data_IF_136886927706
#
_entry.id   IF_136886927706
#
_cell.length_a   1.000
_cell.length_b   1.000
_cell.length_c   1.000
_cell.angle_alpha   90.00
_cell.angle_beta   90.00
_cell.angle_gamma   90.00
#
_symmetry.space_group_name_H-M   'P 1'
#
loop_
_entity.id
_entity.type
_entity.pdbx_description
1 polymer ?
#
# COMPACT_ATOMS: atom_id res chain seq x y z
N UNK A 1 1.20 13.20 -2.08
CA UNK A 1 1.51 14.68 -1.38
C UNK A 1 0.87 15.30 -2.02
N UNK A 2 0.03 16.50 -1.20
CA UNK A 2 -1.10 17.45 -1.60
C UNK A 2 -0.21 19.09 -1.73
N UNK A 3 -1.11 19.83 -3.00
CA UNK A 3 0.09 21.42 -2.87
C UNK A 3 0.08 21.89 -1.17
N UNK A 4 1.30 22.45 -1.17
CA UNK A 4 1.31 23.14 0.46
C UNK A 4 0.83 24.56 -0.20
N UNK A 5 0.28 25.11 -1.31
CA UNK A 5 -0.09 26.77 -1.74
C UNK A 5 -0.68 26.87 -0.90
N UNK A 6 -0.82 28.47 -0.89
CA UNK A 6 -1.88 29.11 0.00
C UNK A 6 -2.81 29.54 -1.22
N UNK A 7 -4.69 29.58 -1.12
CA UNK A 7 -5.42 30.30 -1.73
C UNK A 7 -5.33 31.76 -1.29
N UNK A 8 -5.59 32.46 -1.67
CA UNK A 8 -6.65 33.99 -1.58
C UNK A 8 -7.74 33.70 -1.93
N UNK A 9 -8.97 33.91 -0.60
CA UNK A 9 -9.99 33.63 -0.61
C UNK A 9 -10.54 35.20 -0.28
N UNK A 10 -11.25 35.78 -1.08
CA UNK A 10 -12.14 37.22 -0.90
C UNK A 10 -13.93 36.92 -0.85
N UNK A 11 -14.13 37.60 -0.23
CA UNK A 11 -15.61 38.14 0.23
C UNK A 11 -15.71 39.57 -0.05
N UNK A 12 -16.74 40.00 -0.96
CA UNK A 12 -17.00 41.17 -0.84
C UNK A 12 -18.74 41.48 -0.65
N UNK A 13 -19.18 42.65 0.12
CA UNK A 13 -20.25 42.91 0.30
C UNK A 13 -21.05 44.05 -0.30
N UNK A 14 -21.91 44.53 -0.30
CA UNK A 14 -22.92 45.47 -0.87
C UNK A 14 -22.72 46.65 0.29
N UNK A 15 -22.46 46.25 1.96
CA UNK A 15 -22.76 47.40 2.92
C UNK A 15 -21.27 47.33 3.72
N UNK A 16 -20.96 48.28 4.01
CA UNK A 16 -19.85 48.35 5.57
C UNK A 16 -20.38 47.97 6.89
N UNK A 17 -19.76 46.59 7.22
CA UNK A 17 -19.93 45.88 8.36
C UNK A 17 -19.91 46.74 9.35
N UNK A 18 -19.19 47.46 9.73
CA UNK A 18 -18.98 48.17 10.76
C UNK A 18 -20.47 49.04 11.08
N UNK A 19 -20.68 50.03 10.15
CA UNK A 19 -21.92 51.03 10.47
C UNK A 19 -22.91 50.21 11.35
N UNK A 20 -23.08 48.51 10.56
CA UNK A 20 -24.36 47.41 11.02
C UNK A 20 -24.32 47.08 12.34
N UNK A 21 -23.05 46.55 12.85
CA UNK A 21 -22.97 46.09 13.80
C UNK A 21 -22.55 43.90 13.14
N UNK A 22 -22.69 44.20 12.09
CA UNK A 22 -22.43 42.97 11.48
C UNK A 22 -20.69 43.01 11.08
N UNK A 23 -20.48 41.65 10.92
CA UNK A 23 -19.40 41.17 10.13
C UNK A 23 -19.76 40.44 8.83
N UNK A 24 -18.28 40.72 7.97
CA UNK A 24 -18.42 39.58 7.30
C UNK A 24 -17.54 38.23 7.73
N UNK A 25 -17.89 37.60 7.05
CA UNK A 25 -17.53 36.02 6.84
C UNK A 25 -17.35 34.97 5.81
N UNK A 26 -15.95 34.27 5.89
CA UNK A 26 -15.52 33.11 5.31
C UNK A 26 -15.64 31.69 5.97
N UNK A 27 -16.46 31.47 5.39
CA UNK A 27 -16.80 30.23 6.07
C UNK A 27 -16.79 28.85 5.29
N UNK A 28 -16.15 27.55 5.75
CA UNK A 28 -16.07 26.52 4.68
C UNK A 28 -16.81 25.52 5.31
N UNK A 29 -18.20 25.34 4.06
CA UNK A 29 -19.15 24.51 4.71
C UNK A 29 -18.65 22.76 4.72
N UNK A 30 -17.36 22.28 3.76
CA UNK A 30 -16.94 21.09 3.75
C UNK A 30 -16.22 21.02 4.80
N UNK A 31 -15.75 21.78 5.46
CA UNK A 31 -15.04 21.96 7.07
C UNK A 31 -16.11 22.06 8.06
N UNK A 32 -17.22 22.72 8.06
CA UNK A 32 -18.18 22.94 8.97
C UNK A 32 -17.21 24.02 9.96
N UNK A 33 -16.91 24.89 9.60
CA UNK A 33 -15.72 25.79 10.42
C UNK A 33 -15.40 27.39 9.37
N UNK A 34 -15.13 28.37 10.74
CA UNK A 34 -15.18 29.54 10.23
C UNK A 34 -13.59 29.72 9.70
N UNK A 35 -13.28 30.44 8.43
CA UNK A 35 -12.01 30.45 7.99
C UNK A 35 -11.63 31.87 7.94
N UNK A 36 -12.01 32.71 8.69
CA UNK A 36 -12.35 33.87 8.74
C UNK A 36 -13.20 35.19 9.04
N UNK A 37 -13.38 36.29 9.63
CA UNK A 37 -14.01 37.00 9.34
C UNK A 37 -13.62 38.72 9.80
N UNK A 38 -14.57 39.50 9.35
CA UNK A 38 -13.73 40.77 9.02
C UNK A 38 -14.82 41.76 9.88
N UNK A 39 -14.81 42.58 10.57
CA UNK A 39 -15.89 43.05 11.02
C UNK A 39 -16.01 44.77 10.81
N UNK A 40 -15.51 44.81 10.07
CA UNK A 40 -15.34 46.60 9.27
C UNK A 40 -14.81 46.44 7.56
N UNK A 41 -15.67 47.36 7.09
CA UNK A 41 -15.21 47.76 5.28
C UNK A 41 -16.47 46.43 4.64
N UNK A 42 -16.10 46.71 3.31
CA UNK A 42 -16.95 45.88 2.23
C UNK A 42 -16.13 44.94 1.78
N UNK A 43 -15.17 44.69 2.57
CA UNK A 43 -14.00 43.16 1.26
C UNK A 43 -13.50 42.63 2.82
N UNK A 44 -13.68 41.29 2.59
CA UNK A 44 -12.77 40.50 4.13
C UNK A 44 -11.78 39.36 2.81
N UNK A 45 -10.57 39.65 3.10
CA UNK A 45 -9.21 38.58 2.17
C UNK A 45 -9.01 37.97 3.48
N UNK A 46 -8.82 36.73 3.08
CA UNK A 46 -7.56 35.79 3.84
C UNK A 46 -6.99 34.73 2.81
N UNK A 47 -5.84 34.43 3.55
CA UNK A 47 -5.15 33.58 3.01
C UNK A 47 -5.59 31.96 3.30
N UNK A 48 -5.63 31.32 2.45
CA UNK A 48 -6.35 29.59 3.01
C UNK A 48 -5.33 28.73 2.52
N UNK A 49 -5.31 27.87 3.67
CA UNK A 49 -4.22 26.40 3.43
C UNK A 49 -4.60 25.28 3.93
N UNK A 50 -4.51 24.46 2.62
CA UNK A 50 -4.52 22.58 3.37
C UNK A 50 -3.31 21.57 3.10
N UNK A 51 -2.92 20.65 4.01
CA UNK A 51 -1.75 20.12 3.92
C UNK A 51 -2.11 18.93 3.49
N UNK A 52 -3.30 18.58 2.78
CA UNK A 52 -4.23 17.19 2.24
C UNK A 52 -4.73 17.86 0.99
N UNK A 53 -5.35 16.48 0.00
CA UNK A 53 -5.75 17.14 -0.72
C UNK A 53 -7.29 16.88 -0.92
N UNK A 54 -8.24 17.73 -1.71
CA UNK A 54 -9.28 17.95 -1.46
C UNK A 54 -10.12 19.39 -1.93
N UNK A 55 -11.77 19.05 -2.16
CA UNK A 55 -12.36 20.10 -2.53
C UNK A 55 -13.00 20.80 -1.33
N UNK A 56 -12.88 21.75 -1.51
CA UNK A 56 -13.46 22.95 -0.20
C UNK A 56 -14.37 24.01 -0.65
N UNK A 57 -15.93 23.78 -0.39
CA UNK A 57 -16.89 24.83 -0.27
C UNK A 57 -16.77 25.47 0.35
N UNK A 58 -16.81 27.07 -0.03
CA UNK A 58 -16.42 28.51 0.92
C UNK A 58 -17.70 28.87 0.43
N UNK A 59 -18.18 29.99 1.63
CA UNK A 59 -19.18 30.61 0.86
C UNK A 59 -19.16 31.95 2.08
N UNK A 60 -18.98 33.05 1.62
CA UNK A 60 -19.35 34.43 2.24
C UNK A 60 -20.51 34.81 2.44
N UNK A 61 -20.50 35.29 4.48
CA UNK A 61 -21.68 35.29 5.01
C UNK A 61 -21.77 37.07 4.94
N UNK A 62 -22.80 37.84 5.48
CA UNK A 62 -23.08 39.05 5.94
C UNK A 62 -24.22 38.48 7.27
N UNK A 63 -23.23 38.30 8.60
CA UNK A 63 -24.68 37.97 9.81
C UNK A 63 -25.24 39.51 9.83
N UNK A 64 -26.34 38.72 10.68
CA UNK A 64 -27.52 39.15 11.34
C UNK A 64 -28.59 39.29 10.14
N UNK A 65 -30.27 40.31 10.71
CA UNK A 65 -31.05 39.79 10.04
C UNK A 65 -31.52 40.95 9.11
N UNK A 66 -31.99 40.72 7.42
CA UNK A 66 -31.62 40.10 7.05
C UNK A 66 -30.04 39.25 6.72
N UNK A 67 -30.24 38.36 6.77
CA UNK A 67 -28.80 37.73 6.82
C UNK A 67 -28.55 37.26 4.81
N UNK A 68 -27.12 37.37 5.00
CA UNK A 68 -26.94 37.18 3.19
C UNK A 68 -25.60 36.16 3.61
N UNK A 69 -25.91 35.35 2.19
CA UNK A 69 -25.26 34.52 1.66
C UNK A 69 -24.68 34.08 0.16
N UNK A 70 -23.51 34.28 -0.41
CA UNK A 70 -22.89 34.37 -1.32
C UNK A 70 -23.15 33.24 -2.14
N UNK A 71 -23.18 32.69 -3.25
CA UNK A 71 -23.17 31.51 -4.00
C UNK A 71 -21.36 31.00 -3.32
N UNK A 72 -21.67 29.13 -3.47
CA UNK A 72 -20.09 28.98 -3.13
C UNK A 72 -19.21 28.93 -3.93
N UNK A 73 -18.12 29.52 -3.67
CA UNK A 73 -16.85 29.07 -4.55
C UNK A 73 -16.13 27.73 -4.33
N UNK A 74 -16.13 27.11 -5.19
CA UNK A 74 -15.08 26.17 -4.95
C UNK A 74 -13.46 25.68 -5.30
N UNK A 75 -12.62 25.66 -4.18
CA UNK A 75 -11.28 25.54 -4.10
C UNK A 75 -10.73 24.31 -3.90
N UNK A 76 -10.06 23.89 -5.13
CA UNK A 76 -8.86 22.20 -4.82
C UNK A 76 -8.11 22.49 -4.58
N UNK A 77 -7.48 21.43 -3.88
CA UNK A 77 -5.83 21.56 -3.36
C UNK A 77 -5.61 20.05 -4.03
N UNK A 78 -4.71 20.05 -5.40
CA UNK A 78 -4.46 19.04 -5.73
C UNK A 78 -3.51 18.05 -5.38
N UNK A 79 -4.02 16.97 -5.62
CA UNK A 79 -3.12 15.54 -4.90
C UNK A 79 -3.08 14.63 -6.39
N UNK A 80 -1.92 13.59 -6.14
CA UNK A 80 -1.70 12.74 -6.85
C UNK A 80 -1.20 11.22 -6.01
N UNK A 81 -2.21 10.43 -6.50
CA UNK A 81 -1.59 9.20 -6.09
C UNK A 81 -0.62 8.32 -7.64
N UNK A 82 0.18 7.25 -7.07
CA UNK A 82 0.66 6.57 -7.66
C UNK A 82 0.81 4.81 -7.70
N UNK A 83 -0.13 4.39 -8.54
CA UNK A 83 0.63 2.99 -8.13
C UNK A 83 1.74 2.32 -9.58
N UNK A 84 2.27 1.17 -9.29
CA UNK A 84 3.60 0.67 -10.29
C UNK A 84 3.12 -0.97 -9.93
N UNK A 85 2.47 -1.38 -10.94
CA UNK A 85 2.83 -3.05 -11.13
C UNK A 85 3.42 -3.41 -11.85
N UNK A 86 4.34 -4.24 -11.73
CA UNK A 86 4.94 -5.66 -12.54
C UNK A 86 4.53 -6.75 -11.75
N UNK A 87 3.97 -7.58 -12.90
CA UNK A 87 3.77 -9.28 -13.26
C UNK A 87 4.71 -9.28 -14.60
N UNK A 88 6.16 -9.45 -13.92
CA UNK A 88 6.88 -9.37 -15.30
C UNK A 88 7.73 -10.33 -14.89
N UNK A 89 8.78 -11.07 -16.19
CA UNK A 89 9.00 -12.93 -15.68
C UNK A 89 10.12 -12.31 -14.89
N UNK A 90 11.35 -13.46 -14.35
CA UNK A 90 12.46 -13.74 -13.15
C UNK A 90 14.01 -12.80 -13.78
N UNK A 91 13.37 -12.10 -14.86
CA UNK A 91 14.76 -11.69 -15.88
C UNK A 91 14.22 -9.98 -16.54
N UNK A 92 13.08 -9.31 -15.99
CA UNK A 92 12.45 -8.03 -16.27
C UNK A 92 11.47 -8.27 -17.49
N UNK A 93 10.75 -6.96 -16.89
CA UNK A 93 9.34 -6.74 -17.54
C UNK A 93 9.00 -5.41 -17.86
N UNK A 94 7.58 -5.11 -18.16
CA UNK A 94 6.96 -4.09 -18.33
C UNK A 94 6.50 -3.61 -17.11
N UNK A 95 6.81 -2.69 -16.16
CA UNK A 95 5.79 -2.18 -15.29
C UNK A 95 4.89 -0.96 -15.86
N UNK A 96 3.72 -1.49 -15.34
CA UNK A 96 2.26 -0.68 -15.82
C UNK A 96 2.32 0.45 -14.59
N UNK A 97 2.10 1.41 -15.00
CA UNK A 97 2.16 2.84 -14.22
C UNK A 97 0.64 3.54 -14.09
N UNK A 98 -0.05 3.99 -13.10
CA UNK A 98 -1.36 4.67 -13.28
C UNK A 98 -1.20 5.33 -12.15
N UNK A 99 -1.31 6.83 -12.43
CA UNK A 99 -1.61 8.27 -11.87
C UNK A 99 -2.67 8.29 -11.93
N UNK A 100 -3.01 8.84 -10.42
CA UNK A 100 -4.48 9.42 -10.58
C UNK A 100 -4.71 10.91 -9.39
N UNK A 101 -5.45 11.64 -9.96
CA UNK A 101 -5.30 13.14 -9.30
C UNK A 101 -6.69 12.92 -8.60
N UNK A 102 -7.23 14.09 -7.77
CA UNK A 102 -8.39 13.91 -6.73
C UNK A 102 -9.58 14.95 -7.59
N UNK A 103 -9.00 15.30 -8.95
CA UNK A 103 -9.95 16.39 -9.53
C UNK A 103 -9.57 16.38 -11.22
N UNK A 104 -10.37 16.44 -12.16
CA UNK A 104 -10.37 16.48 -13.30
C UNK A 104 -10.03 17.90 -13.88
N UNK A 105 -8.42 17.22 -14.42
CA UNK A 105 -7.50 18.40 -15.40
C UNK A 105 -7.63 18.83 -16.42
N UNK A 106 -8.44 18.14 -17.51
CA UNK A 106 -8.86 18.36 -18.60
C UNK A 106 -8.90 19.97 -19.11
N UNK A 107 -9.72 20.96 -18.30
CA UNK A 107 -9.61 22.36 -18.45
C UNK A 107 -8.97 23.30 -17.80
N UNK A 108 -7.76 22.49 -17.22
CA UNK A 108 -6.85 23.07 -16.64
C UNK A 108 -5.74 23.42 -17.47
N UNK A 109 -4.70 24.54 -16.77
CA UNK A 109 -3.37 24.27 -18.05
C UNK A 109 -2.73 22.97 -17.41
N UNK A 110 -2.67 21.95 -16.34
CA UNK A 110 -2.28 21.22 -15.91
C UNK A 110 -2.08 19.81 -16.14
N UNK A 111 -1.02 18.89 -16.41
CA UNK A 111 -0.91 17.69 -17.05
C UNK A 111 -0.37 16.88 -16.19
N UNK A 112 -0.29 15.69 -15.54
CA UNK A 112 -0.05 14.81 -15.52
C UNK A 112 0.80 13.87 -15.90
N UNK A 113 2.07 13.78 -15.16
CA UNK A 113 3.30 13.08 -16.09
C UNK A 113 4.10 12.26 -14.39
N UNK A 114 4.13 10.77 -15.39
CA UNK A 114 5.39 10.06 -14.22
C UNK A 114 6.50 10.11 -14.38
N UNK A 115 7.68 10.35 -13.19
CA UNK A 115 8.93 10.25 -13.67
C UNK A 115 9.87 9.16 -12.92
N UNK A 116 10.47 8.78 -13.68
CA UNK A 116 11.64 7.93 -12.82
C UNK A 116 12.68 8.46 -11.81
N UNK A 117 13.16 7.64 -10.93
CA UNK A 117 14.12 7.76 -10.13
C UNK A 117 15.42 8.84 -10.52
N UNK A 118 15.63 8.89 -11.48
CA UNK A 118 16.69 9.89 -12.51
C UNK A 118 15.97 11.39 -12.78
N UNK A 119 14.49 11.18 -12.56
CA UNK A 119 13.65 12.47 -12.83
C UNK A 119 13.51 12.46 -14.46
N UNK A 120 13.83 11.35 -15.29
CA UNK A 120 13.34 11.11 -16.90
C UNK A 120 12.19 10.76 -16.83
N UNK A 121 11.08 12.02 -17.78
CA UNK A 121 9.67 11.36 -17.87
C UNK A 121 9.34 10.03 -18.57
N UNK A 122 8.83 9.21 -17.55
CA UNK A 122 8.08 8.02 -18.59
C UNK A 122 7.08 8.21 -19.46
N UNK A 123 7.30 7.28 -20.39
CA UNK A 123 6.66 7.52 -21.55
C UNK A 123 5.93 8.68 -22.27
N UNK A 124 4.78 9.15 -21.83
CA UNK A 124 4.33 10.94 -22.08
C UNK A 124 3.59 11.71 -20.95
N UNK A 125 3.51 12.57 -20.88
CA UNK A 125 2.43 12.97 -19.82
C UNK A 125 1.10 13.06 -20.61
N UNK A 126 0.31 12.83 -19.55
CA UNK A 126 -1.43 12.93 -20.06
C UNK A 126 -2.11 14.41 -19.51
N UNK A 127 -3.01 14.66 -20.62
CA UNK A 127 -3.47 15.58 -20.35
C UNK A 127 -5.30 15.06 -20.54
N UNK A 128 -5.55 14.31 -19.25
CA UNK A 128 -6.72 13.27 -19.48
C UNK A 128 -7.22 13.53 -18.12
N UNK A 129 -8.78 13.59 -18.17
CA UNK A 129 -9.53 13.72 -16.70
C UNK A 129 -8.97 13.49 -15.52
N UNK A 130 -8.92 12.75 -15.04
CA UNK A 130 -8.38 12.35 -13.55
C UNK A 130 -7.16 11.32 -13.84
N UNK A 131 -6.34 11.19 -14.62
CA UNK A 131 -5.64 9.90 -14.62
C UNK A 131 -4.77 9.29 -16.10
N UNK A 132 -3.89 9.26 -15.66
CA UNK A 132 -2.38 8.78 -16.29
C UNK A 132 -1.93 7.89 -16.47
N UNK A 133 -2.22 6.97 -17.45
CA UNK A 133 -1.39 5.49 -17.69
C UNK A 133 -0.10 5.25 -18.57
N UNK A 134 0.93 4.86 -17.87
CA UNK A 134 2.16 5.16 -18.71
C UNK A 134 2.93 3.56 -18.57
N UNK A 135 3.82 3.08 -19.41
CA UNK A 135 4.29 1.92 -19.59
C UNK A 135 6.15 2.13 -19.08
N UNK A 136 6.85 1.50 -18.13
CA UNK A 136 7.90 1.62 -18.27
C UNK A 136 8.70 0.30 -18.48
N UNK A 137 9.99 -0.28 -19.41
CA UNK A 137 10.83 -1.41 -19.13
C UNK A 137 11.87 -1.42 -18.01
N UNK A 138 11.76 -2.83 -17.36
CA UNK A 138 13.26 -2.86 -16.35
C UNK A 138 13.80 -4.05 -16.84
N UNK A 139 14.95 -3.89 -17.11
CA UNK A 139 15.86 -5.20 -16.99
C UNK A 139 15.86 -5.85 -15.87
N UNK A 140 16.08 -6.95 -15.80
CA UNK A 140 16.08 -7.71 -14.45
C UNK A 140 17.69 -7.51 -13.52
N UNK A 141 17.16 -7.29 -11.98
CA UNK A 141 18.12 -7.35 -11.08
C UNK A 141 18.27 -5.62 -10.88
N UNK A 142 17.36 -4.56 -11.06
CA UNK A 142 17.19 -3.30 -10.49
C UNK A 142 15.43 -3.02 -10.20
N UNK A 143 15.39 -2.83 -8.97
CA UNK A 143 14.01 -2.40 -8.83
C UNK A 143 14.00 -0.74 -9.04
N UNK A 144 13.47 0.05 -9.90
CA UNK A 144 13.91 1.25 -10.46
C UNK A 144 12.27 1.63 -9.42
N UNK A 145 12.17 3.24 -9.19
CA UNK A 145 11.58 4.34 -8.14
C UNK A 145 10.39 4.84 -9.12
N UNK A 146 9.58 5.39 -9.10
CA UNK A 146 8.86 6.08 -9.81
C UNK A 146 8.41 7.16 -8.93
N UNK A 147 7.57 8.42 -9.35
CA UNK A 147 6.63 9.26 -8.81
C UNK A 147 5.98 10.05 -9.51
N UNK A 148 4.52 10.00 -9.45
CA UNK A 148 4.25 11.01 -10.16
C UNK A 148 3.71 12.96 -9.60
N UNK A 149 3.51 13.48 -11.10
CA UNK A 149 3.71 14.78 -10.56
C UNK A 149 2.44 15.70 -11.45
N UNK A 150 1.96 16.72 -10.97
CA UNK A 150 0.83 17.35 -11.61
C UNK A 150 1.51 18.73 -11.83
N UNK A 151 1.60 19.33 -13.00
CA UNK A 151 2.23 20.55 -13.59
C UNK A 151 2.41 21.16 -14.48
N UNK A 152 2.92 21.99 -15.41
CA UNK A 152 2.51 22.44 -16.58
C UNK A 152 3.86 21.66 -17.20
N UNK A 153 2.96 22.06 -19.02
CA UNK A 153 4.27 21.76 -19.74
C UNK A 153 4.68 23.27 -20.06
N UNK A 154 6.25 23.16 -19.99
CA UNK A 154 6.99 24.18 -20.48
C UNK A 154 6.28 24.94 -21.42
N UNK A 155 6.99 26.47 -21.60
CA UNK A 155 6.29 27.09 -22.71
C UNK A 155 7.42 26.49 -23.63
N UNK A 156 6.47 26.50 -25.32
CA UNK A 156 7.67 26.18 -26.54
C UNK A 156 8.10 27.19 -26.76
N UNK A 157 10.02 26.48 -26.54
CA UNK A 157 11.36 27.50 -26.96
C UNK A 157 11.07 27.45 -28.32
N UNK A 158 11.15 29.18 -28.63
CA UNK A 158 11.14 29.34 -30.15
C UNK A 158 12.71 28.93 -30.93
N UNK A 159 12.67 28.02 -31.43
CA UNK A 159 13.60 27.67 -31.83
C UNK A 159 15.06 28.52 -33.15
N UNK A 160 15.52 28.72 -32.65
CA UNK A 160 16.45 29.84 -33.27
C UNK A 160 17.45 28.72 -34.92
N UNK A 161 17.64 28.99 -35.65
CA UNK A 161 18.52 28.47 -36.56
C UNK A 161 19.50 27.56 -36.11
N UNK A 162 20.20 27.91 -35.38
CA UNK A 162 21.56 27.43 -34.89
C UNK A 162 21.01 26.45 -33.73
N UNK A 163 19.82 26.89 -33.21
CA UNK A 163 19.52 25.11 -32.06
C UNK A 163 18.94 23.75 -32.67
N UNK A 164 18.74 24.21 -34.62
CA UNK A 164 18.62 22.92 -34.89
C UNK A 164 19.72 22.03 -35.19
N UNK A 165 20.87 22.44 -34.93
CA UNK A 165 22.51 21.79 -35.64
C UNK A 165 23.20 21.05 -33.94
N UNK A 166 22.56 21.04 -32.97
CA UNK A 166 22.88 20.89 -31.75
C UNK A 166 22.35 20.07 -31.44
N UNK A 167 20.57 19.66 -31.32
CA UNK A 167 19.73 18.77 -30.98
C UNK A 167 20.00 17.11 -31.69
N UNK A 168 20.81 17.35 -32.78
CA UNK A 168 21.38 15.68 -33.35
C UNK A 168 21.55 14.65 -32.54
N UNK A 169 22.54 15.09 -31.47
CA UNK A 169 23.85 14.26 -30.62
C UNK A 169 22.85 13.76 -29.25
N UNK A 170 22.06 14.37 -28.73
CA UNK A 170 21.27 13.72 -27.51
C UNK A 170 19.87 13.39 -27.73
N UNK A 171 19.61 12.50 -27.40
CA UNK A 171 18.08 12.50 -27.69
C UNK A 171 17.16 13.10 -26.36
N UNK A 172 16.74 14.06 -26.38
CA UNK A 172 16.66 15.41 -25.80
C UNK A 172 15.35 14.77 -24.37
N UNK A 173 16.39 14.45 -23.17
CA UNK A 173 14.93 14.29 -21.74
C UNK A 173 14.20 14.50 -22.08
N UNK A 174 12.61 14.19 -22.53
CA UNK A 174 11.65 15.65 -21.74
C UNK A 174 11.93 16.12 -20.58
N UNK A 175 10.83 17.45 -21.29
CA UNK A 175 11.55 18.56 -20.03
C UNK A 175 10.53 18.06 -18.87
N UNK A 176 11.13 18.44 -17.58
CA UNK A 176 10.41 18.17 -16.55
C UNK A 176 9.47 19.15 -16.60
N UNK A 177 8.20 18.90 -15.92
CA UNK A 177 6.91 19.59 -15.42
C UNK A 177 7.47 20.64 -14.69
N UNK A 178 6.90 22.08 -15.01
CA UNK A 178 7.21 22.91 -14.39
C UNK A 178 5.78 23.74 -13.54
N UNK A 179 6.08 24.29 -12.94
CA UNK A 179 5.30 24.80 -11.64
C UNK A 179 4.39 23.96 -11.11
N UNK A 180 4.80 22.87 -10.83
CA UNK A 180 4.25 21.94 -9.62
C UNK A 180 3.60 21.89 -8.98
N UNK A 181 2.36 21.63 -8.92
CA UNK A 181 1.33 21.65 -7.98
C UNK A 181 0.86 19.94 -6.87
N UNK A 182 1.53 19.31 -7.42
CA UNK A 182 0.96 17.82 -6.82
C UNK A 182 2.19 17.11 -7.30
N UNK A 183 2.77 16.02 -5.95
CA UNK A 183 3.28 15.05 -6.02
C UNK A 183 3.05 13.83 -5.41
N UNK A 184 3.34 12.60 -5.88
CA UNK A 184 3.17 11.10 -4.99
C UNK A 184 3.64 11.13 -4.52
N UNK A 185 3.39 10.28 -3.38
CA UNK A 185 4.76 9.29 -3.03
C UNK A 185 6.13 8.66 -3.86
N UNK A 186 7.23 8.25 -3.23
CA UNK A 186 7.54 7.59 -4.37
C UNK A 186 7.58 6.10 -4.25
N UNK A 187 7.14 5.46 -5.39
CA UNK A 187 6.54 4.10 -5.24
C UNK A 187 7.52 2.88 -6.21
N UNK A 188 7.80 2.12 -5.60
CA UNK A 188 8.66 0.87 -6.13
C UNK A 188 7.72 0.07 -6.99
N UNK A 189 7.89 -0.47 -8.48
CA UNK A 189 7.05 -2.02 -8.92
C UNK A 189 6.46 -2.61 -7.93
N UNK A 190 6.06 -3.29 -7.62
CA UNK A 190 5.95 -4.58 -7.07
C UNK A 190 6.29 -5.49 -8.20
N UNK A 191 7.01 -6.34 -7.33
CA UNK A 191 7.88 -7.76 -8.32
C UNK A 191 7.71 -8.81 -7.45
N UNK A 192 7.86 -9.78 -8.15
CA UNK A 192 7.80 -11.12 -7.47
C UNK A 192 9.24 -11.35 -6.51
N UNK A 193 8.90 -11.96 -5.39
CA UNK A 193 9.69 -12.43 -4.30
C UNK A 193 9.45 -13.84 -4.29
N UNK A 194 10.56 -15.09 -4.11
CA UNK A 194 10.38 -15.98 -3.89
C UNK A 194 10.87 -16.52 -2.66
N UNK A 195 10.44 -17.26 -1.77
CA UNK A 195 10.84 -17.55 -0.43
C UNK A 195 9.95 -19.08 -0.20
N UNK A 196 10.35 -19.27 1.19
CA UNK A 196 10.19 -20.75 2.00
C UNK A 196 9.27 -20.12 3.10
N UNK A 197 8.56 -20.91 3.74
CA UNK A 197 7.90 -21.26 5.18
C UNK A 197 8.60 -22.56 5.75
N UNK A 198 9.04 -22.77 7.25
CA UNK A 198 9.17 -23.59 7.74
C UNK A 198 9.00 -23.49 9.67
N UNK A 199 8.42 -24.93 9.75
CA UNK A 199 8.42 -25.00 10.95
C UNK A 199 9.92 -24.97 12.06
N UNK A 200 10.29 -25.90 11.13
CA UNK A 200 12.14 -26.02 11.92
C UNK A 200 12.78 -24.55 11.80
N UNK A 201 13.63 -24.40 12.59
CA UNK A 201 14.58 -22.82 12.87
C UNK A 201 15.71 -22.81 11.34
N UNK A 202 15.33 -21.69 10.45
CA UNK A 202 16.49 -21.82 9.12
C UNK A 202 18.14 -21.95 9.81
N UNK A 203 18.78 -21.92 10.56
CA UNK A 203 19.82 -21.47 11.24
C UNK A 203 20.21 -22.95 11.82
N UNK A 204 19.38 -23.87 11.58
CA UNK A 204 19.38 -25.52 12.30
C UNK A 204 18.94 -25.81 13.95
N UNK A 205 18.81 -27.30 13.92
CA UNK A 205 18.76 -27.26 15.32
C UNK A 205 19.77 -28.89 14.93
N UNK A 206 20.23 -30.24 16.15
CA UNK A 206 20.96 -31.34 16.02
C UNK A 206 20.80 -31.91 14.62
N UNK A 207 19.70 -31.97 13.80
CA UNK A 207 19.32 -32.27 13.27
C UNK A 207 19.69 -32.08 11.48
N UNK A 208 20.46 -30.56 11.48
CA UNK A 208 21.03 -29.62 10.40
C UNK A 208 20.92 -28.44 9.92
N UNK A 209 21.48 -27.68 9.32
CA UNK A 209 20.87 -26.38 8.94
C UNK A 209 20.24 -26.08 7.93
N UNK A 210 18.81 -26.12 7.76
CA UNK A 210 18.03 -25.64 6.78
C UNK A 210 18.47 -24.86 5.71
N UNK A 211 18.81 -23.46 6.47
CA UNK A 211 19.13 -22.34 5.21
C UNK A 211 19.90 -22.86 3.87
N UNK A 212 21.64 -23.28 4.38
CA UNK A 212 22.35 -23.98 3.15
C UNK A 212 21.68 -25.13 2.68
N UNK A 213 20.87 -25.61 3.11
CA UNK A 213 19.90 -27.07 2.41
C UNK A 213 18.87 -26.21 1.27
N UNK A 214 18.27 -25.29 1.48
CA UNK A 214 17.63 -24.50 0.46
C UNK A 214 18.39 -23.94 -0.39
N UNK A 215 19.67 -23.09 0.09
CA UNK A 215 20.28 -22.17 -1.04
C UNK A 215 20.55 -23.19 -2.19
N UNK A 216 21.22 -24.43 -1.52
CA UNK A 216 22.26 -25.35 -2.72
C UNK A 216 20.72 -26.06 -3.63
N UNK A 217 19.40 -26.59 -2.73
CA UNK A 217 18.82 -27.48 -3.82
C UNK A 217 17.91 -26.48 -4.11
N UNK A 218 17.18 -25.58 -3.65
CA UNK A 218 16.00 -24.70 -4.50
C UNK A 218 16.06 -23.52 -4.45
N UNK A 219 17.41 -22.51 -4.10
CA UNK A 219 17.69 -21.60 -4.30
C UNK A 219 17.69 -20.61 -3.18
N UNK A 220 18.54 -19.31 -3.25
CA UNK A 220 18.34 -18.01 -2.21
C UNK A 220 16.98 -17.59 -2.22
N UNK A 221 16.45 -17.86 -0.81
CA UNK A 221 15.08 -17.21 -0.80
C UNK A 221 15.24 -15.44 -0.79
N UNK A 222 14.16 -15.07 -0.82
CA UNK A 222 14.11 -13.46 -0.95
C UNK A 222 13.73 -13.29 0.54
N UNK A 223 12.50 -14.31 1.14
CA UNK A 223 12.07 -14.19 1.96
C UNK A 223 11.95 -15.52 2.96
N UNK A 224 11.68 -15.52 4.34
CA UNK A 224 11.05 -16.76 5.08
C UNK A 224 10.06 -16.62 6.13
N UNK A 225 8.92 -17.41 6.04
CA UNK A 225 8.29 -17.53 6.72
C UNK A 225 8.40 -18.10 7.93
N UNK A 226 8.29 -17.61 9.46
CA UNK A 226 8.88 -18.16 10.50
C UNK A 226 7.83 -17.94 12.05
N UNK A 227 7.99 -18.66 12.58
CA UNK A 227 6.47 -18.54 13.93
C UNK A 227 7.29 -17.49 14.80
N UNK A 228 6.44 -16.44 15.59
CA UNK A 228 6.71 -15.61 16.49
C UNK A 228 6.76 -16.31 18.07
N UNK A 229 6.44 -17.29 18.17
CA UNK A 229 6.22 -18.03 19.36
C UNK A 229 6.51 -19.16 19.55
N UNK A 230 7.04 -19.99 20.90
CA UNK A 230 7.48 -21.16 20.97
C UNK A 230 6.04 -21.96 20.90
N UNK A 231 6.16 -23.07 19.85
CA UNK A 231 4.26 -23.67 19.82
C UNK A 231 5.22 -24.99 19.91
N UNK A 232 4.24 -26.15 18.71
CA UNK A 232 4.67 -27.29 17.85
C UNK A 232 5.78 -26.70 17.40
N UNK A 233 6.13 -25.61 16.52
CA UNK A 233 7.00 -25.32 15.84
C UNK A 233 8.12 -24.19 16.76
N UNK A 234 9.25 -24.32 16.87
CA UNK A 234 9.87 -22.65 17.27
C UNK A 234 9.95 -21.77 16.87
N UNK A 235 9.65 -20.58 17.31
CA UNK A 235 10.12 -19.46 17.75
C UNK A 235 11.63 -18.65 16.79
N UNK A 236 11.23 -17.86 16.27
CA UNK A 236 11.94 -16.65 15.53
C UNK A 236 13.51 -16.79 16.73
N UNK A 237 14.53 -17.04 16.32
CA UNK A 237 15.41 -16.56 17.26
C UNK A 237 16.67 -15.65 16.66
N UNK A 238 17.43 -14.98 17.74
CA UNK A 238 18.53 -14.16 17.55
C UNK A 238 19.43 -14.49 16.64
N UNK A 239 19.68 -15.75 16.51
CA UNK A 239 20.35 -16.59 15.62
C UNK A 239 19.74 -16.60 14.18
N UNK A 240 18.55 -16.40 14.05
CA UNK A 240 18.17 -16.58 12.74
C UNK A 240 17.71 -14.66 12.06
N UNK A 241 17.39 -14.47 13.07
CA UNK A 241 17.53 -12.80 12.80
C UNK A 241 18.55 -12.49 12.08
N UNK A 242 20.21 -12.68 12.85
CA UNK A 242 21.01 -11.76 12.44
C UNK A 242 22.02 -12.57 10.83
N UNK A 243 21.27 -13.71 10.44
CA UNK A 243 21.61 -14.66 9.79
C UNK A 243 20.61 -13.99 8.55
N UNK A 244 19.36 -13.90 8.54
CA UNK A 244 18.50 -12.94 7.93
C UNK A 244 19.12 -11.75 7.18
N UNK A 245 19.44 -10.74 8.67
CA UNK A 245 20.14 -9.20 7.78
C UNK A 245 21.47 -9.71 7.37
N UNK A 246 22.39 -10.52 7.51
CA UNK A 246 23.20 -10.84 6.91
C UNK A 246 23.31 -10.97 5.47
N UNK A 247 22.02 -11.40 5.27
CA UNK A 247 21.51 -12.01 3.91
C UNK A 247 20.67 -10.59 2.61
N UNK A 248 20.07 -9.98 3.71
CA UNK A 248 18.50 -9.41 3.46
C UNK A 248 17.79 -10.05 2.81
N UNK A 249 17.47 -10.96 3.91
CA UNK A 249 16.30 -11.48 3.81
C UNK A 249 14.93 -11.04 4.79
N UNK A 250 13.81 -10.97 3.85
CA UNK A 250 12.70 -10.94 4.23
C UNK A 250 12.45 -12.18 5.39
N UNK A 251 11.40 -11.33 6.51
CA UNK A 251 11.02 -12.46 7.72
C UNK A 251 9.23 -12.10 7.58
N UNK A 252 8.40 -13.40 7.65
CA UNK A 252 7.19 -13.18 6.98
C UNK A 252 6.56 -13.62 9.09
N UNK A 253 6.52 -13.11 9.26
CA UNK A 253 6.42 -14.05 11.05
C UNK A 253 5.03 -13.97 11.02
N UNK A 254 4.80 -15.13 12.16
CA UNK A 254 3.39 -16.23 11.66
C UNK A 254 3.40 -16.19 13.22
N UNK A 255 1.71 -15.80 13.70
CA UNK A 255 1.24 -16.22 15.08
C UNK A 255 0.40 -17.66 14.42
N UNK A 256 0.83 -18.45 15.40
CA UNK A 256 -0.40 -19.65 15.32
C UNK A 256 -0.04 -19.76 16.98
N UNK A 257 -1.48 -20.38 17.26
CA UNK A 257 -2.14 -20.75 18.52
C UNK A 257 -1.82 -22.39 18.64
N UNK A 258 -1.51 -23.34 19.27
CA UNK A 258 -1.45 -24.56 19.94
C UNK A 258 -2.56 -25.64 19.39
N UNK A 259 -4.21 -24.48 20.13
CA UNK A 259 -5.58 -25.17 19.81
C UNK A 259 -5.72 -25.08 18.40
N UNK A 260 -5.26 -25.21 17.47
CA UNK A 260 -5.40 -24.67 15.84
C UNK A 260 -7.02 -24.96 15.73
N UNK A 261 -7.52 -25.47 16.33
CA UNK A 261 -9.74 -25.39 16.32
C UNK A 261 -10.00 -23.78 17.01
N UNK A 262 -9.28 -23.19 17.80
CA UNK A 262 -9.86 -21.99 18.18
C UNK A 262 -9.96 -20.59 17.73
N UNK A 263 -10.36 -20.60 16.41
CA UNK A 263 -10.01 -19.35 14.97
C UNK A 263 -11.56 -18.64 15.09
N UNK A 264 -12.55 -18.88 16.32
CA UNK A 264 -13.88 -18.33 16.25
C UNK A 264 -14.13 -17.21 16.87
N UNK A 265 -14.85 -16.39 17.02
CA UNK A 265 -15.77 -15.04 17.47
C UNK A 265 -14.11 -13.49 17.88
N UNK A 266 -14.86 -12.79 17.78
CA UNK A 266 -13.88 -11.77 17.83
C UNK A 266 -13.25 -11.75 18.98
N UNK A 267 -13.62 -11.88 19.86
CA UNK A 267 -12.58 -11.55 21.23
C UNK A 267 -11.23 -12.96 21.66
N UNK A 268 -11.42 -13.99 20.20
CA UNK A 268 -10.42 -14.74 20.16
C UNK A 268 -9.77 -13.94 19.03
N UNK A 269 -10.05 -13.61 18.08
CA UNK A 269 -8.89 -13.16 17.56
C UNK A 269 -8.25 -11.60 18.10
N UNK A 270 -8.90 -11.09 18.57
CA UNK A 270 -8.51 -9.59 19.10
C UNK A 270 -7.29 -10.39 20.00
N UNK A 271 -7.65 -11.59 21.40
CA UNK A 271 -6.72 -12.21 22.10
C UNK A 271 -5.22 -12.37 21.63
N UNK A 272 -5.55 -12.90 20.50
CA UNK A 272 -4.59 -13.23 19.43
C UNK A 272 -3.55 -12.82 19.31
N UNK A 273 -4.09 -11.63 18.72
CA UNK A 273 -3.97 -10.03 17.92
C UNK A 273 -3.11 -9.53 18.86
N UNK A 274 -3.25 -9.57 20.36
CA UNK A 274 -2.69 -8.78 21.47
C UNK A 274 -1.59 -9.49 21.51
N UNK A 275 -1.76 -11.07 21.73
CA UNK A 275 -0.19 -12.04 21.74
C UNK A 275 0.91 -12.20 20.69
N UNK A 276 0.30 -11.87 19.30
CA UNK A 276 1.26 -11.74 18.63
C UNK A 276 1.92 -10.54 18.31
N UNK A 277 1.36 -9.33 18.48
CA UNK A 277 2.17 -8.10 18.98
C UNK A 277 2.91 -8.30 19.99
N UNK A 278 2.60 -8.85 21.38
CA UNK A 278 3.41 -8.85 22.03
C UNK A 278 4.93 -9.66 21.71
N UNK A 279 4.54 -10.73 21.39
CA UNK A 279 5.82 -11.42 20.23
C UNK A 279 6.54 -10.28 19.72
N UNK A 280 5.94 -10.17 18.66
CA UNK A 280 6.57 -8.72 17.82
C UNK A 280 7.54 -8.03 18.56
N UNK A 281 7.15 -7.18 19.41
CA UNK A 281 7.75 -6.35 20.09
C UNK A 281 9.06 -6.79 20.66
N UNK A 282 8.90 -8.07 21.27
CA UNK A 282 10.08 -8.74 21.84
C UNK A 282 11.05 -8.95 21.36
N UNK A 283 10.49 -9.21 20.18
CA UNK A 283 11.54 -9.50 18.34
C UNK A 283 11.88 -8.41 17.94
N UNK A 284 11.65 -7.01 18.54
CA UNK A 284 11.96 -5.78 18.40
C UNK A 284 11.34 -5.47 16.21
N UNK A 285 10.47 -6.36 15.81
CA UNK A 285 9.71 -5.97 14.69
C UNK A 285 9.30 -4.51 14.88
N UNK A 286 9.93 -3.38 13.86
CA UNK A 286 9.35 -2.20 13.91
C UNK A 286 7.32 -2.21 13.02
N UNK A 287 6.90 -1.40 13.55
CA UNK A 287 5.73 -0.89 13.03
C UNK A 287 5.28 -0.90 11.78
N UNK A 288 4.42 -1.08 11.19
CA UNK A 288 4.38 -1.22 9.83
C UNK A 288 4.71 -2.32 8.79
N UNK A 289 5.24 -3.77 9.55
CA UNK A 289 5.25 -4.33 9.34
C UNK A 289 4.45 -5.47 9.55
N UNK A 290 4.36 -6.65 8.32
CA UNK A 290 3.10 -7.79 8.67
C UNK A 290 3.42 -8.69 9.74
N UNK A 291 1.79 -8.78 10.32
CA UNK A 291 1.72 -9.97 11.38
C UNK A 291 0.83 -11.12 10.92
N UNK A 292 1.34 -12.08 10.48
CA UNK A 292 0.00 -13.11 9.74
C UNK A 292 -0.18 -14.17 10.99
N UNK A 293 -1.32 -14.12 10.24
CA UNK A 293 -2.33 -15.61 11.53
C UNK A 293 -2.52 -16.71 10.85
N UNK A 294 -1.83 -17.65 11.42
CA UNK A 294 -2.19 -19.27 10.69
C UNK A 294 -3.60 -19.62 10.97
N UNK A 295 -4.42 -20.14 9.96
CA UNK A 295 -5.51 -20.47 9.61
C UNK A 295 -5.63 -21.85 9.05
N UNK A 296 -4.78 -23.02 9.20
CA UNK A 296 -4.46 -24.13 8.72
C UNK A 296 -6.13 -24.51 8.08
N UNK A 297 -6.08 -25.53 7.21
CA UNK A 297 -6.91 -26.16 6.27
C UNK A 297 -7.79 -27.45 7.29
N UNK A 298 -9.29 -27.62 7.31
CA UNK A 298 -9.92 -28.44 8.13
C UNK A 298 -9.04 -29.84 8.17
N UNK A 299 -8.99 -30.37 9.02
CA UNK A 299 -8.41 -31.71 8.90
C UNK A 299 -8.81 -32.65 10.39
N UNK A 300 -8.24 -33.95 10.42
CA UNK A 300 -8.52 -34.84 11.62
C UNK A 300 -8.05 -34.76 12.72
N UNK A 301 -6.29 -33.55 12.65
CA UNK A 301 -5.72 -33.44 13.68
C UNK A 301 -6.04 -31.76 14.16
N UNK A 302 -6.16 -31.48 13.03
CA UNK A 302 -6.66 -29.84 13.23
C UNK A 302 -8.06 -29.28 12.16
N UNK A 303 -8.82 -29.01 13.08
CA UNK A 303 -10.18 -28.06 12.54
C UNK A 303 -9.82 -27.28 11.86
N UNK A 304 -9.45 -26.75 12.16
CA UNK A 304 -8.70 -25.51 11.42
C UNK A 304 -9.53 -24.06 11.02
N UNK A 305 -9.73 -23.66 9.91
CA UNK A 305 -10.77 -22.98 9.34
C UNK A 305 -11.89 -23.44 8.86
N UNK A 306 -12.46 -24.76 9.54
CA UNK A 306 -13.83 -25.06 9.70
C UNK A 306 -14.78 -24.18 11.07
N UNK A 307 -13.73 -23.46 11.59
CA UNK A 307 -14.62 -22.65 12.75
C UNK A 307 -14.42 -21.40 12.40
N UNK A 308 -13.71 -21.10 11.44
CA UNK A 308 -13.23 -19.48 11.25
C UNK A 308 -14.83 -18.82 10.91
N UNK A 309 -15.00 -17.54 11.88
CA UNK A 309 -16.30 -16.98 11.86
C UNK A 309 -15.19 -15.11 11.33
N UNK A 310 -16.37 -14.04 10.50
CA UNK A 310 -16.06 -13.19 10.51
C UNK A 310 -15.68 -12.68 11.40
N UNK A 311 -15.90 -12.56 13.00
CA UNK A 311 -15.73 -12.18 14.37
C UNK A 311 -14.56 -12.23 14.41
N UNK A 312 -13.88 -13.54 14.19
CA UNK A 312 -12.09 -13.62 14.35
C UNK A 312 -11.49 -12.80 13.40
N UNK A 313 -11.72 -12.70 11.97
CA UNK A 313 -11.16 -11.80 11.62
C UNK A 313 -11.21 -10.19 11.95
N UNK A 314 -12.33 -9.70 12.34
CA UNK A 314 -12.51 -8.99 12.58
C UNK A 314 -11.73 -8.23 14.17
N UNK A 315 -11.76 -9.27 15.03
CA UNK A 315 -10.69 -8.99 16.03
C UNK A 315 -9.27 -9.21 15.80
N UNK A 316 -8.98 -10.02 15.05
CA UNK A 316 -7.46 -9.85 14.42
C UNK A 316 -6.74 -8.78 13.78
N UNK A 317 -7.89 -8.00 12.87
CA UNK A 317 -7.83 -6.81 12.01
C UNK A 317 -7.54 -5.94 12.69
N UNK A 318 -8.42 -6.17 13.72
CA UNK A 318 -8.30 -4.38 14.98
C UNK A 318 -7.31 -4.45 15.66
N UNK A 319 -7.03 -5.78 16.53
CA UNK A 319 -5.77 -5.80 17.52
C UNK A 319 -4.55 -5.80 17.01
N UNK A 320 -4.32 -5.66 15.38
CA UNK A 320 -2.97 -5.99 14.85
C UNK A 320 -2.63 -4.45 14.16
N UNK A 321 -4.08 -4.20 13.27
CA UNK A 321 -3.89 -2.89 13.09
C UNK A 321 -3.81 -1.44 13.48
N UNK A 322 -4.22 -1.56 15.22
CA UNK A 322 -4.43 -0.55 16.00
C UNK A 322 -3.39 -0.66 16.65
N UNK A 323 -2.84 -1.91 16.78
CA UNK A 323 -0.91 -1.74 17.38
C UNK A 323 0.01 -0.75 16.13
N UNK A 324 -0.45 -1.28 14.83
CA UNK A 324 0.48 -0.28 13.95
C UNK A 324 1.60 -1.31 13.21
N UNK A 325 0.55 -2.32 13.24
CA UNK A 325 1.34 -3.73 12.28
C UNK A 325 0.29 -3.65 10.93
N UNK A 326 1.00 -4.52 9.83
CA UNK A 326 -0.28 -5.05 9.06
C UNK A 326 -0.72 -6.65 9.15
N UNK A 327 -2.32 -6.73 9.14
CA UNK A 327 -2.74 -8.07 9.38
C UNK A 327 -3.04 -8.27 7.87
N UNK A 328 -2.02 -10.05 8.41
CA UNK A 328 -2.18 -10.62 7.28
C UNK A 328 -3.02 -12.13 7.86
N UNK A 329 -3.45 -13.13 6.71
CA UNK A 329 -4.28 -14.20 7.10
C UNK A 329 -3.50 -15.32 5.81
N UNK A 330 -2.79 -16.18 6.34
CA UNK A 330 -2.73 -16.83 5.93
C UNK A 330 -4.24 -18.01 5.91
N UNK A 331 -4.81 -18.69 4.74
CA UNK A 331 -5.91 -19.26 4.45
C UNK A 331 -6.13 -20.23 2.45
N UNK A 332 -7.06 -20.44 2.76
CA UNK A 332 -7.74 -21.17 1.99
C UNK A 332 -8.26 -19.73 0.64
N UNK A 333 -7.34 -19.39 -0.10
CA UNK A 333 -7.96 -18.41 -1.06
C UNK A 333 -8.82 -19.40 -2.47
N UNK A 334 -9.77 -20.10 -2.26
CA UNK A 334 -10.20 -20.78 -3.12
C UNK A 334 -12.02 -19.94 -2.86
N UNK A 335 -12.31 -19.56 -3.41
CA UNK A 335 -14.24 -18.85 -3.60
C UNK A 335 -14.82 -19.64 -2.64
N UNK A 336 -15.42 -19.60 -2.00
CA UNK A 336 -16.37 -20.78 -1.14
C UNK A 336 -15.78 -21.73 -0.31
N UNK A 337 -14.57 -21.14 -0.07
CA UNK A 337 -14.27 -22.02 1.09
C UNK A 337 -14.71 -21.56 2.08
N UNK A 338 -14.06 -22.44 3.54
CA UNK A 338 -14.58 -21.61 5.37
C UNK A 338 -14.17 -20.69 5.27
N UNK A 339 -12.75 -20.15 5.02
CA UNK A 339 -12.03 -18.92 5.10
C UNK A 339 -12.12 -18.08 4.50
N UNK A 340 -12.52 -18.38 2.62
CA UNK A 340 -13.37 -17.20 2.09
C UNK A 340 -14.36 -16.86 2.42
N UNK A 341 -15.55 -17.61 2.83
CA UNK A 341 -17.18 -16.83 3.66
C UNK A 341 -16.60 -16.39 4.44
N UNK A 342 -15.92 -16.72 5.75
CA UNK A 342 -16.01 -15.70 6.69
C UNK A 342 -15.05 -14.05 6.40
N UNK A 343 -13.77 -14.61 5.99
CA UNK A 343 -13.56 -13.36 5.07
C UNK A 343 -14.44 -12.12 3.97
N UNK A 344 -14.76 -12.94 3.52
CA UNK A 344 -16.32 -12.33 2.34
C UNK A 344 -17.44 -11.98 3.61
N UNK A 345 -18.08 -12.20 4.58
CA UNK A 345 -18.59 -11.90 6.00
C UNK A 345 -18.09 -10.52 6.04
N UNK A 346 -16.78 -10.74 6.52
CA UNK A 346 -15.64 -9.52 7.74
C UNK A 346 -15.64 -8.62 6.49
N UNK A 347 -15.37 -8.88 5.62
CA UNK A 347 -15.35 -7.25 3.96
C UNK A 347 -16.08 -6.95 4.15
N UNK A 348 -17.70 -7.62 3.87
CA UNK A 348 -18.44 -6.78 3.65
C UNK A 348 -19.43 -6.00 5.23
N UNK A 349 -18.82 -6.50 6.38
CA UNK A 349 -19.57 -5.79 7.44
C UNK A 349 -18.50 -4.78 7.60
N UNK A 350 -17.14 -4.68 7.36
CA UNK A 350 -16.15 -4.03 7.57
C UNK A 350 -15.00 -3.78 6.36
N UNK A 351 -15.23 -2.97 5.41
CA UNK A 351 -14.88 -2.36 4.07
C UNK A 351 -13.26 -2.23 4.58
N UNK A 352 -12.59 -1.88 5.65
CA UNK A 352 -11.58 -1.47 5.96
C UNK A 352 -10.62 -2.82 5.78
N UNK A 353 -11.44 -3.53 6.44
CA UNK A 353 -10.57 -4.89 6.09
C UNK A 353 -10.03 -5.41 5.25
N UNK A 354 -10.79 -5.55 3.97
CA UNK A 354 -10.68 -5.83 3.12
C UNK A 354 -9.23 -4.96 1.98
N UNK A 355 -9.25 -3.11 2.61
CA UNK A 355 -8.29 -2.64 2.31
C UNK A 355 -6.99 -2.43 3.08
N UNK A 356 -7.03 -2.76 4.09
CA UNK A 356 -6.14 -2.91 5.26
C UNK A 356 -5.57 -4.05 6.10
N UNK A 357 -5.87 -5.04 5.14
CA UNK A 357 -5.14 -6.56 5.46
C UNK A 357 -4.40 -7.24 3.83
N UNK A 358 -3.51 -7.84 4.13
CA UNK A 358 -3.03 -8.67 2.99
C UNK A 358 -3.56 -10.44 3.32
N UNK A 359 -3.72 -11.08 2.49
CA UNK A 359 -3.90 -12.63 2.23
C UNK A 359 -2.93 -12.96 1.80
N UNK A 360 -2.58 -14.66 2.16
CA UNK A 360 -1.88 -15.50 1.83
C UNK A 360 -2.57 -16.71 1.71
N UNK A 361 -2.37 -16.95 0.66
CA UNK A 361 -3.02 -17.90 0.30
C UNK A 361 -2.35 -19.24 -0.09
N UNK A 362 -2.65 -20.50 0.45
CA UNK A 362 -2.15 -21.85 0.33
C UNK A 362 -2.79 -22.40 -1.27
N UNK A 363 -3.47 -21.49 -1.54
CA UNK A 363 -4.62 -22.20 -2.98
C UNK A 363 -4.26 -21.40 -4.44
N UNK A 364 -3.73 -22.45 -5.60
CA UNK A 364 -3.70 -23.83 -5.65
C UNK A 364 -2.37 -24.31 -5.04
N UNK A 365 -2.59 -25.41 -4.04
CA UNK A 365 -1.69 -26.24 -3.84
C UNK A 365 -0.80 -27.22 -5.43
N UNK A 366 0.22 -26.78 -5.65
CA UNK A 366 0.68 -27.53 -6.29
C UNK A 366 1.58 -28.95 -6.47
N UNK A 367 1.44 -30.03 -6.78
CA UNK A 367 2.18 -31.17 -6.83
C UNK A 367 3.86 -31.11 -7.71
N UNK A 368 5.34 -31.29 -7.33
CA UNK A 368 6.02 -30.80 -8.46
C UNK A 368 7.09 -30.35 -7.76
N UNK A 369 8.28 -30.79 -8.48
CA UNK A 369 9.77 -30.32 -8.13
C UNK A 369 9.77 -28.87 -8.17
N UNK A 370 9.97 -27.86 -7.56
CA UNK A 370 10.00 -26.51 -7.83
C UNK A 370 11.42 -25.98 -7.22
N UNK A 371 12.09 -25.34 -7.92
CA UNK A 371 13.27 -24.65 -7.40
C UNK A 371 12.80 -22.67 -7.53
N UNK A 372 13.74 -21.96 -6.94
CA UNK A 372 13.67 -20.80 -7.43
C UNK A 372 13.58 -20.08 -8.95
N UNK A 373 14.23 -20.52 -9.44
CA UNK A 373 14.14 -20.53 -11.23
C UNK A 373 13.36 -21.64 -11.57
N UNK A 374 12.46 -22.61 -11.29
CA UNK A 374 11.47 -22.86 -12.33
C UNK A 374 9.98 -23.22 -11.26
N UNK A 375 10.26 -21.69 -10.10
CA UNK A 375 9.09 -21.15 -9.29
C UNK A 375 7.72 -20.96 -10.57
N UNK A 376 7.11 -21.46 -10.00
CA UNK A 376 5.09 -20.98 -11.55
C UNK A 376 5.19 -19.76 -11.29
N UNK A 377 4.32 -19.64 -12.41
CA UNK A 377 3.30 -18.01 -12.36
C UNK A 377 3.04 -17.77 -11.60
N UNK A 378 2.97 -16.60 -10.73
CA UNK A 378 2.33 -15.81 -9.43
C UNK A 378 0.26 -16.12 -9.96
N UNK A 379 -0.52 -16.71 -9.28
CA UNK A 379 -1.51 -17.14 -10.01
C UNK A 379 -2.24 -17.75 -8.59
N UNK A 380 -2.67 -16.96 -7.08
CA UNK A 380 -2.93 -18.22 -6.04
C UNK A 380 -4.82 -17.36 -6.25
N UNK A 381 -5.66 -18.39 -6.41
CA UNK A 381 -6.51 -18.35 -5.86
C UNK A 381 -7.31 -17.30 -5.18
N UNK A 382 -8.35 -16.31 -5.61
CA UNK A 382 -9.10 -15.01 -4.86
C UNK A 382 -10.21 -15.81 -4.16
N UNK A 383 -10.64 -15.06 -2.97
CA UNK A 383 -11.79 -15.70 -2.20
C UNK A 383 -13.04 -15.06 -2.90
N UNK A 384 -13.11 -14.26 -4.05
CA UNK A 384 -14.20 -13.88 -4.52
C UNK A 384 -14.87 -12.86 -4.17
N UNK A 385 -14.00 -11.94 -3.42
CA UNK A 385 -14.21 -10.37 -2.79
C UNK A 385 -12.86 -9.75 -2.31
N UNK A 386 -13.39 -8.32 -1.76
CA UNK A 386 -12.04 -7.48 -1.95
C UNK A 386 -10.86 -8.07 -0.74
N UNK A 387 -10.05 -8.23 -1.21
CA UNK A 387 -8.86 -8.58 -0.53
C UNK A 387 -7.46 -8.32 -1.28
N UNK A 388 -6.50 -7.89 -0.52
CA UNK A 388 -5.22 -7.71 -1.30
C UNK A 388 -4.63 -9.33 -0.88
N UNK A 389 -4.62 -10.22 -2.32
CA UNK A 389 -3.83 -11.20 -2.09
C UNK A 389 -2.57 -11.21 -2.30
N UNK A 390 -1.51 -10.92 -1.54
CA UNK A 390 0.26 -10.47 -1.58
C UNK A 390 1.19 -11.50 -1.21
N UNK A 391 0.31 -13.00 -1.18
CA UNK A 391 1.25 -14.12 -1.02
C UNK A 391 0.75 -15.53 -1.17
N UNK A 392 1.60 -16.31 -1.75
CA UNK A 392 0.79 -17.77 -2.01
C UNK A 392 1.94 -19.12 -1.70
N UNK A 393 1.39 -19.64 -0.91
CA UNK A 393 1.79 -21.07 -0.72
C UNK A 393 1.92 -21.83 -1.59
N UNK A 394 2.47 -21.94 -2.78
CA UNK A 394 2.27 -22.94 -3.57
C UNK A 394 2.71 -24.22 -3.55
N UNK A 395 3.35 -25.13 -2.95
CA UNK A 395 3.88 -26.31 -2.51
C UNK A 395 4.13 -26.80 -1.14
N UNK A 396 3.47 -27.32 -0.63
CA UNK A 396 3.25 -27.99 1.00
C UNK A 396 4.41 -29.06 0.26
N UNK A 397 5.50 -29.09 1.52
CA UNK A 397 6.69 -30.55 1.29
C UNK A 397 7.06 -30.59 2.66
N UNK A 398 6.11 -30.50 3.63
CA UNK A 398 6.01 -31.10 4.94
C UNK A 398 6.35 -32.49 4.74
N UNK A 399 7.87 -33.09 5.66
CA UNK A 399 8.37 -34.78 5.49
C UNK A 399 9.23 -34.39 4.59
N UNK A 400 9.50 -33.44 3.55
CA UNK A 400 10.46 -33.59 1.98
C UNK A 400 11.88 -33.18 2.61
N UNK A 401 12.64 -33.55 1.78
CA UNK A 401 14.39 -32.88 1.82
C UNK A 401 14.23 -32.26 0.70
N UNK A 402 14.52 -30.63 0.82
CA UNK A 402 14.56 -29.97 2.01
C UNK A 402 13.36 -29.98 2.63
N UNK A 403 13.32 -29.85 3.83
CA UNK A 403 11.99 -29.92 4.78
C UNK A 403 11.52 -28.07 4.67
N UNK A 404 10.92 -27.94 3.61
CA UNK A 404 10.26 -26.32 3.47
C UNK A 404 9.23 -25.83 2.79
N UNK A 405 8.03 -25.20 3.05
CA UNK A 405 7.39 -24.98 2.22
C UNK A 405 7.81 -24.28 1.52
N UNK A 406 7.07 -23.99 -0.19
CA UNK A 406 7.89 -23.21 -0.98
C UNK A 406 6.61 -22.33 -1.41
N UNK A 407 7.40 -20.55 -1.53
CA UNK A 407 6.23 -19.44 -1.74
C UNK A 407 6.39 -18.30 -2.41
N UNK A 408 5.46 -17.80 -3.10
CA UNK A 408 5.66 -16.42 -3.62
C UNK A 408 5.14 -15.94 -3.18
N UNK A 409 5.75 -14.21 -2.97
CA UNK A 409 5.10 -13.18 -2.55
C UNK A 409 5.25 -11.78 -2.84
N UNK A 410 4.21 -10.61 -3.01
CA UNK A 410 4.85 -9.27 -3.75
C UNK A 410 4.95 -8.79 -3.13
N UNK A 411 6.10 -7.72 -3.31
CA UNK A 411 7.06 -7.28 -2.79
C UNK A 411 6.16 -6.21 -2.06
N UNK A 412 5.21 -5.75 -2.34
CA UNK A 412 4.42 -4.53 -1.76
C UNK A 412 3.84 -5.73 -0.25
N UNK A 413 3.96 -6.75 -0.16
CA UNK A 413 4.09 -7.20 1.40
C UNK A 413 5.23 -7.00 2.37
N UNK A 414 4.73 -6.10 3.55
CA UNK A 414 5.68 -5.45 4.00
C UNK A 414 6.48 -6.41 5.01
N UNK A 415 7.39 -6.92 4.33
CA UNK A 415 8.29 -7.88 5.39
C UNK A 415 8.95 -7.31 6.31
N UNK A 416 9.14 -8.06 7.06
CA UNK A 416 10.08 -7.64 7.96
C UNK A 416 11.71 -7.84 7.75
N UNK A 417 12.42 -6.90 7.38
CA UNK A 417 14.18 -6.61 6.97
C UNK A 417 14.88 -6.70 8.29
N UNK A 418 15.44 -7.44 8.74
CA UNK A 418 16.09 -7.11 10.17
C UNK A 418 17.44 -6.34 9.35
N UNK A 419 18.00 -5.62 10.72
CA UNK A 419 19.28 -4.94 10.51
C UNK A 419 20.31 -5.20 11.57
#
# INVERSE_FOLDING_TARGET
MASKQSVTVTVTSSIDVRQSGRWLEIYDLTAGSRVTYCSRGTVCTTSFKQTSGGVHELVGYVNGQPEAVSDPAYVTWLSVSLTARSIGPKTGGTVYLRATTNADLASTPWVIGVYDQQGRLVDHACKTGTTCTVQAWVSGGTTPAYTAFVGALPPPVKSTIIGKVVSSVTSPASPALVDVQAKSAVVEPTHLLWGVDSCKAFTGDPTGELYPAVVRHLGTPDFWGRYLTDTVCPGISPAEIALAASHHMGLLPIYNEYICGNVSSYATGHQYAVEAVAAAQRLGIPKGRVLAIDIEPPGDACPGAAYVDSGFIDGWYEGVHDAGYIPVYYGNGTAGSEFARAWCAAVSAVPSIGTGSDLWSFQPSLSGGFAKSSAPNYSPYDTGCPGNIEAWQYVLSAGSSVDVDQDEALSSLPLWYPS
#
